data_IF_289568534296
#
_entry.id   IF_289568534296
#
_cell.length_a   1.000
_cell.length_b   1.000
_cell.length_c   1.000
_cell.angle_alpha   90.00
_cell.angle_beta   90.00
_cell.angle_gamma   90.00
#
_symmetry.space_group_name_H-M   'P 1'
#
loop_
_entity.id
_entity.type
_entity.pdbx_description
1 polymer ?
#
# COMPACT_ATOMS: atom_id res chain seq x y z
N UNK A 1 -0.12 -7.55 -1.76
CA UNK A 1 0.87 -6.87 -1.34
C UNK A 1 2.14 -7.32 -1.68
N UNK A 2 1.97 -9.12 -2.12
CA UNK A 2 3.03 -9.64 -2.61
C UNK A 2 4.09 -9.11 -3.78
N UNK A 3 2.89 -8.16 -4.95
CA UNK A 3 3.47 -7.30 -6.03
C UNK A 3 4.41 -6.68 -6.09
N UNK A 4 4.51 -6.25 -4.61
CA UNK A 4 4.98 -4.69 -4.29
C UNK A 4 6.14 -5.23 -3.21
N UNK A 5 6.31 -6.69 -2.76
CA UNK A 5 6.97 -7.47 -2.38
C UNK A 5 6.83 -6.68 -0.69
N UNK A 6 6.10 -6.13 -0.08
CA UNK A 6 5.97 -5.40 1.14
C UNK A 6 5.18 -6.41 2.25
N UNK A 7 5.65 -6.85 3.01
CA UNK A 7 5.32 -7.95 3.86
C UNK A 7 4.06 -7.14 4.81
N UNK A 8 2.85 -8.01 4.42
CA UNK A 8 1.75 -7.42 5.29
C UNK A 8 1.91 -7.90 6.51
N UNK A 9 1.96 -6.86 7.39
CA UNK A 9 2.44 -6.84 8.75
C UNK A 9 0.47 -6.62 9.39
N UNK A 10 0.72 -6.68 10.74
CA UNK A 10 -1.27 -6.49 11.68
C UNK A 10 -0.57 -5.01 11.85
N UNK A 11 0.94 -4.60 12.18
CA UNK A 11 0.50 -2.72 12.49
C UNK A 11 0.19 -2.21 11.09
N UNK A 12 -0.06 -2.68 9.52
CA UNK A 12 -0.35 -2.28 8.56
C UNK A 12 -1.63 -2.67 8.00
N UNK A 13 -2.05 -3.64 8.86
CA UNK A 13 -3.87 -4.29 8.58
C UNK A 13 -4.54 -3.16 9.78
N UNK A 14 -4.31 -3.13 11.23
CA UNK A 14 -4.82 -2.33 11.77
C UNK A 14 -4.66 -1.10 11.69
N UNK A 15 -3.64 0.07 10.85
CA UNK A 15 -3.69 1.03 10.13
C UNK A 15 -4.53 1.34 9.33
N UNK A 16 -5.25 0.37 8.30
CA UNK A 16 -5.80 0.43 6.86
C UNK A 16 -7.22 -0.05 8.11
N UNK A 17 -7.66 -0.35 8.42
CA UNK A 17 -8.96 -0.54 9.38
C UNK A 17 -9.32 0.51 10.00
N UNK A 18 -8.23 1.47 10.88
CA UNK A 18 -8.57 2.77 11.57
C UNK A 18 -8.92 3.57 10.52
N UNK A 19 -7.89 4.12 9.58
CA UNK A 19 -7.89 5.49 8.74
C UNK A 19 -8.30 5.04 7.28
N UNK A 20 -8.21 3.76 7.09
CA UNK A 20 -8.38 3.59 4.99
C UNK A 20 -7.37 3.52 4.53
N UNK A 21 -6.31 4.17 5.21
CA UNK A 21 -4.94 4.35 4.54
C UNK A 21 -3.13 4.20 5.49
N UNK A 22 -2.63 4.24 5.05
CA UNK A 22 -1.18 3.71 5.80
C UNK A 22 0.06 4.35 4.77
N UNK A 23 0.85 5.01 5.68
CA UNK A 23 2.08 5.14 4.57
C UNK A 23 3.35 4.12 5.26
N UNK A 24 3.80 3.72 3.70
CA UNK A 24 4.67 2.45 3.60
C UNK A 24 6.20 2.69 2.97
N UNK A 25 7.34 2.88 3.83
CA UNK A 25 8.52 3.13 3.51
C UNK A 25 8.73 2.43 2.40
N UNK A 26 10.09 2.32 1.73
CA UNK A 26 10.38 1.11 0.65
C UNK A 26 9.59 0.70 -0.18
N UNK A 27 8.42 0.66 -0.75
CA UNK A 27 7.43 0.15 -1.31
C UNK A 27 8.29 -0.24 -2.58
N UNK A 28 8.03 -1.26 -3.31
CA UNK A 28 8.83 -2.18 -4.37
C UNK A 28 8.14 -1.65 -5.52
N UNK A 29 8.65 -0.77 -6.40
CA UNK A 29 7.67 -0.63 -7.87
C UNK A 29 8.14 -1.78 -8.71
N UNK A 30 7.24 -2.76 -9.57
CA UNK A 30 7.58 -3.12 -10.63
C UNK A 30 7.67 -2.66 -11.90
N UNK A 31 7.42 -1.61 -11.88
CA UNK A 31 7.53 -0.50 -13.43
C UNK A 31 8.61 -0.26 -13.26
N UNK A 32 9.55 0.55 -11.97
CA UNK A 32 11.23 1.07 -12.18
C UNK A 32 12.01 0.30 -11.76
N UNK A 33 11.55 -0.97 -10.53
CA UNK A 33 12.69 -1.73 -9.76
C UNK A 33 13.20 -1.38 -8.58
N UNK A 34 12.93 -0.23 -8.73
CA UNK A 34 13.46 1.08 -7.39
C UNK A 34 12.05 0.68 -5.80
N UNK A 35 12.51 1.00 -5.10
CA UNK A 35 11.80 1.05 -4.37
C UNK A 35 11.32 2.46 -3.72
N UNK A 36 10.49 2.65 -3.36
CA UNK A 36 10.03 4.04 -2.63
C UNK A 36 9.26 4.37 -1.81
N UNK A 37 8.73 5.63 -1.22
CA UNK A 37 8.29 6.03 -0.11
C UNK A 37 6.14 6.22 -0.77
N UNK A 38 5.59 5.48 -0.33
CA UNK A 38 4.15 5.90 -0.70
C UNK A 38 3.46 5.42 0.15
N UNK A 39 2.13 5.95 -0.16
CA UNK A 39 0.60 5.42 0.73
C UNK A 39 0.12 4.62 0.03
N UNK A 40 -0.68 3.51 0.76
CA UNK A 40 -1.37 2.52 0.45
C UNK A 40 -2.44 3.08 1.05
N UNK A 41 -3.95 2.74 0.21
CA UNK A 41 -5.17 3.15 1.05
C UNK A 41 -6.16 1.84 0.34
N UNK A 42 -6.67 1.77 1.00
CA UNK A 42 -7.62 0.83 1.55
C UNK A 42 -8.67 1.52 0.21
N UNK A 43 -8.90 0.07 -1.10
CA UNK A 43 -9.84 0.00 -1.73
C UNK A 43 -10.64 -1.21 -1.92
N UNK A 44 -11.78 -1.04 -0.91
CA UNK A 44 -12.49 -1.70 -0.40
C UNK A 44 -13.51 -2.37 -1.92
N UNK A 45 -13.77 -3.53 -2.38
CA UNK A 45 -14.79 -3.77 -3.45
C UNK A 45 -15.27 -4.46 -3.11
N UNK A 46 -15.84 -4.58 -1.99
CA UNK A 46 -17.26 -5.35 -1.43
C UNK A 46 -17.17 -6.96 -1.69
N UNK A 47 -15.52 -7.24 -2.07
CA UNK A 47 -15.18 -9.02 -2.41
C UNK A 47 -14.71 -9.75 -1.21
N UNK A 48 -14.09 -11.04 -1.47
CA UNK A 48 -13.37 -11.82 -0.74
C UNK A 48 -11.93 -11.34 -0.63
N UNK A 49 -11.63 -10.26 -0.82
CA UNK A 49 -9.97 -10.00 -1.29
C UNK A 49 -10.28 -8.03 -1.23
N UNK A 50 -9.48 -7.90 0.01
CA UNK A 50 -9.17 -6.29 0.31
C UNK A 50 -8.08 -6.15 -1.08
N UNK A 51 -8.42 -4.88 -2.21
CA UNK A 51 -7.71 -4.59 -2.70
C UNK A 51 -7.07 -3.03 -2.65
N UNK A 52 -6.23 -2.98 -2.56
CA UNK A 52 -5.14 -1.57 -2.08
C UNK A 52 -4.72 -0.71 -3.14
N UNK A 53 -4.56 0.55 -3.24
CA UNK A 53 -3.89 1.60 -4.76
C UNK A 53 -2.53 1.83 -3.35
N UNK A 54 -1.68 1.84 -4.07
CA UNK A 54 -0.52 3.26 -3.79
C UNK A 54 -0.48 4.35 -4.55
N UNK A 55 -0.84 5.38 -3.55
CA UNK A 55 -0.55 7.05 -3.65
C UNK A 55 0.59 7.61 -4.03
N UNK A 56 1.35 7.99 -4.99
CA UNK A 56 2.53 8.64 -4.93
C UNK A 56 2.47 9.98 -4.58
N UNK A 57 3.06 10.90 -4.08
CA UNK A 57 2.92 12.11 -3.65
C UNK A 57 3.74 12.65 -5.08
N UNK A 58 2.62 12.72 -5.90
CA UNK A 58 3.13 13.84 -7.55
C UNK A 58 4.21 14.59 -7.13
N UNK A 59 5.50 14.37 -7.12
CA UNK A 59 6.72 15.45 -7.55
C UNK A 59 5.99 16.88 -7.61
N UNK A 60 5.71 18.32 -7.09
CA UNK A 60 5.84 19.31 -8.11
C UNK A 60 6.90 19.54 -8.43
#
# INVERSE_FOLDING_TARGET
FEERKVTFTPKIAAALLQSGKVNVKKLYSPKTGKTYDGTIVLADTGGKYVNYRVELPKKK
#
